data_IF_335476173361
#
_entry.id   IF_335476173361
#
_cell.length_a   1.000
_cell.length_b   1.000
_cell.length_c   1.000
_cell.angle_alpha   90.00
_cell.angle_beta   90.00
_cell.angle_gamma   90.00
#
_symmetry.space_group_name_H-M   'P 1'
#
loop_
_entity.id
_entity.type
_entity.pdbx_description
1 polymer ?
#
# COMPACT_ATOMS: atom_id res chain seq x y z
N UNK A 1 11.34 -19.32 -23.68
CA UNK A 1 10.48 -17.29 -22.92
C UNK A 1 9.52 -17.23 -23.31
N UNK A 2 8.73 -17.76 -23.73
CA UNK A 2 6.76 -17.33 -24.61
C UNK A 2 5.90 -17.91 -23.56
N UNK A 3 6.20 -19.03 -22.79
CA UNK A 3 5.33 -19.73 -21.62
C UNK A 3 4.58 -18.62 -20.59
N UNK A 4 5.51 -18.00 -20.23
CA UNK A 4 5.20 -17.66 -18.93
C UNK A 4 4.42 -16.17 -19.14
N UNK A 5 4.41 -15.33 -20.23
CA UNK A 5 3.44 -14.39 -20.81
C UNK A 5 2.49 -14.43 -21.31
N UNK A 6 1.79 -15.61 -21.35
CA UNK A 6 0.27 -16.58 -21.11
C UNK A 6 -0.21 -16.56 -19.85
N UNK A 7 0.87 -17.24 -18.86
CA UNK A 7 -0.06 -17.46 -18.23
C UNK A 7 -0.20 -15.47 -17.22
N UNK A 8 0.76 -14.90 -17.12
CA UNK A 8 0.74 -14.07 -16.71
C UNK A 8 -0.62 -13.20 -17.01
N UNK A 9 -0.49 -12.89 -18.39
CA UNK A 9 -1.77 -11.98 -19.24
C UNK A 9 -2.91 -12.47 -18.60
N UNK A 10 -3.19 -14.27 -18.79
CA UNK A 10 -4.57 -14.80 -17.75
C UNK A 10 -4.96 -14.44 -16.91
N UNK A 11 -3.80 -14.24 -15.64
CA UNK A 11 -4.01 -13.91 -13.87
C UNK A 11 -4.52 -12.49 -14.23
N UNK A 12 -3.61 -11.78 -15.16
CA UNK A 12 -4.32 -9.87 -15.24
C UNK A 12 -5.63 -10.21 -15.66
N UNK A 13 -5.92 -10.81 -16.77
CA UNK A 13 -7.56 -10.57 -17.24
C UNK A 13 -8.39 -10.71 -16.16
N UNK A 14 -8.19 -12.49 -15.32
CA UNK A 14 -8.99 -12.54 -14.39
C UNK A 14 -9.12 -11.75 -13.44
N UNK A 15 -7.68 -11.28 -12.59
CA UNK A 15 -8.17 -10.44 -11.81
C UNK A 15 -8.72 -8.72 -11.89
N UNK A 16 -8.58 -8.24 -12.62
CA UNK A 16 -9.38 -7.44 -13.29
C UNK A 16 -10.49 -7.28 -13.45
N UNK A 17 -11.35 -8.52 -13.96
CA UNK A 17 -12.45 -8.25 -14.59
C UNK A 17 -13.24 -8.56 -13.19
N UNK A 18 -12.66 -9.58 -12.31
CA UNK A 18 -13.06 -9.61 -10.91
C UNK A 18 -13.23 -8.39 -10.01
N UNK A 19 -11.91 -7.43 -10.31
CA UNK A 19 -12.14 -6.46 -9.49
C UNK A 19 -12.89 -5.07 -10.06
N UNK A 20 -13.33 -5.15 -11.15
CA UNK A 20 -14.73 -4.78 -12.44
C UNK A 20 -16.05 -5.00 -11.39
N UNK A 21 -16.04 -6.60 -11.52
CA UNK A 21 -17.53 -7.14 -10.83
C UNK A 21 -17.83 -6.62 -9.66
N UNK A 22 -16.67 -6.82 -8.45
CA UNK A 22 -16.49 -6.41 -7.47
C UNK A 22 -17.07 -4.68 -7.02
N UNK A 23 -16.13 -4.02 -7.62
CA UNK A 23 -16.57 -2.58 -7.77
C UNK A 23 -18.04 -2.17 -8.37
N UNK A 24 -18.51 -3.31 -9.74
CA UNK A 24 -20.01 -2.84 -10.17
C UNK A 24 -20.73 -3.42 -8.94
N UNK A 25 -20.77 -4.30 -8.18
CA UNK A 25 -21.55 -4.52 -7.32
C UNK A 25 -21.42 -3.86 -5.74
N UNK A 26 -20.36 -2.90 -5.54
CA UNK A 26 -20.48 -2.16 -4.46
C UNK A 26 -20.95 -1.05 -4.57
N UNK A 27 -20.58 -0.50 -5.64
CA UNK A 27 -20.39 0.90 -6.00
C UNK A 27 -21.38 1.49 -6.97
N UNK A 28 -22.23 1.95 -6.09
CA UNK A 28 -23.79 2.81 -7.61
C UNK A 28 -23.47 3.69 -8.01
N UNK A 29 -22.44 3.79 -8.84
CA UNK A 29 -22.41 5.58 -9.35
C UNK A 29 -22.50 6.48 -8.32
N UNK A 30 -22.70 7.24 -9.43
CA UNK A 30 -23.15 8.95 -8.61
C UNK A 30 -23.92 8.49 -7.57
N UNK A 31 -24.89 8.17 -7.00
CA UNK A 31 -25.36 7.95 -5.54
C UNK A 31 -24.61 8.88 -4.54
N UNK A 32 -23.74 8.04 -4.33
CA UNK A 32 -22.65 8.81 -2.74
C UNK A 32 -22.61 10.00 -3.25
N UNK A 33 -22.47 11.22 -4.19
CA UNK A 33 -22.33 12.13 -4.45
C UNK A 33 -23.38 13.31 -4.55
N UNK A 34 -24.67 12.58 -4.17
CA UNK A 34 -26.02 13.47 -4.31
C UNK A 34 -26.00 14.80 -3.40
N UNK A 35 -25.35 14.27 -2.51
CA UNK A 35 -25.65 15.44 -1.12
C UNK A 35 -24.25 16.22 -0.81
N UNK A 36 -23.33 16.43 -1.75
CA UNK A 36 -22.03 17.15 -1.86
C UNK A 36 -22.74 18.15 -2.86
N UNK A 37 -22.00 19.28 -2.25
CA UNK A 37 -20.91 20.57 -3.43
C UNK A 37 -20.23 20.52 -4.48
N UNK A 38 -20.41 21.31 -5.41
CA UNK A 38 -19.14 20.97 -6.88
C UNK A 38 -17.85 21.08 -5.86
N UNK A 39 -17.82 22.11 -5.17
CA UNK A 39 -16.58 23.14 -4.75
C UNK A 39 -15.88 21.10 -3.64
N UNK A 40 -16.18 20.43 -2.70
CA UNK A 40 -16.36 19.42 -2.42
C UNK A 40 -15.92 18.41 -3.03
N UNK A 41 -16.36 17.93 -4.29
CA UNK A 41 -16.37 17.39 -5.58
C UNK A 41 -14.62 17.17 -5.49
N UNK A 42 -14.55 19.22 -6.13
CA UNK A 42 -13.25 19.30 -6.55
C UNK A 42 -11.80 19.06 -5.25
N UNK A 43 -12.07 19.09 -4.17
CA UNK A 43 -11.52 18.89 -3.10
C UNK A 43 -11.17 17.33 -2.65
N UNK A 44 -12.05 16.58 -3.20
CA UNK A 44 -12.46 14.98 -2.59
C UNK A 44 -10.90 14.92 -4.44
N UNK A 45 -11.24 15.22 -5.47
CA UNK A 45 -10.22 15.12 -6.75
C UNK A 45 -8.85 15.26 -6.84
N UNK A 46 -8.89 16.59 -5.87
CA UNK A 46 -7.78 17.11 -5.54
C UNK A 46 -7.10 16.38 -4.74
N UNK A 47 -7.67 15.76 -3.50
CA UNK A 47 -7.26 15.01 -2.42
C UNK A 47 -6.36 13.72 -3.22
N UNK A 48 -7.81 12.71 -3.68
CA UNK A 48 -7.14 11.56 -4.81
C UNK A 48 -6.24 11.81 -5.54
N UNK A 49 -5.69 12.89 -6.45
CA UNK A 49 -4.89 13.00 -7.15
C UNK A 49 -3.44 13.06 -6.29
N UNK A 50 -3.75 13.90 -5.35
CA UNK A 50 -2.06 14.07 -4.10
C UNK A 50 -2.08 12.98 -3.55
N UNK A 51 -2.79 12.18 -3.13
CA UNK A 51 -2.33 10.99 -2.17
C UNK A 51 -1.89 10.24 -3.15
N UNK A 52 -2.38 9.83 -4.37
CA UNK A 52 -2.44 8.96 -5.16
C UNK A 52 -0.59 9.04 -5.71
N UNK A 53 -0.35 10.40 -5.69
CA UNK A 53 0.92 11.02 -6.25
C UNK A 53 1.64 10.60 -5.40
N UNK A 54 1.56 10.77 -3.75
CA UNK A 54 2.70 10.83 -2.80
C UNK A 54 2.60 8.65 -2.73
N UNK A 55 1.41 8.04 -2.40
CA UNK A 55 1.91 6.75 -2.43
C UNK A 55 2.39 6.34 -3.89
N UNK A 56 2.40 6.89 -4.90
CA UNK A 56 3.47 6.27 -6.30
C UNK A 56 4.54 6.83 -6.12
N UNK A 57 4.75 8.18 -5.61
CA UNK A 57 6.44 8.62 -5.53
C UNK A 57 6.75 7.83 -4.23
N UNK A 58 6.22 7.36 -3.32
CA UNK A 58 6.97 6.20 -2.13
C UNK A 58 7.20 4.73 -3.01
N UNK A 59 6.48 4.57 -3.28
CA UNK A 59 6.35 3.13 -4.41
C UNK A 59 7.69 2.97 -5.17
N UNK A 60 8.13 3.73 -6.07
CA UNK A 60 9.01 4.12 -6.86
C UNK A 60 9.94 4.65 -6.40
N UNK A 61 10.54 5.26 -5.37
CA UNK A 61 11.25 5.02 -4.74
C UNK A 61 11.37 3.74 -3.72
N UNK A 62 10.85 3.16 -3.01
CA UNK A 62 11.63 1.47 -2.78
C UNK A 62 11.70 0.87 -3.79
N UNK A 63 11.44 0.79 -5.03
CA UNK A 63 11.56 0.46 -6.30
C UNK A 63 13.02 0.77 -6.96
N UNK A 64 13.48 1.74 -6.49
CA UNK A 64 14.31 2.63 -6.84
C UNK A 64 15.89 1.78 -6.86
N UNK A 65 16.54 1.58 -8.32
CA UNK A 65 17.42 0.67 -8.82
C UNK A 65 16.94 -0.91 -9.20
N UNK A 66 15.37 -0.62 -9.76
CA UNK A 66 15.10 -2.14 -10.40
C UNK A 66 15.41 -1.35 -11.52
N UNK A 67 15.23 -1.50 -12.75
CA UNK A 67 15.23 -1.44 -14.14
C UNK A 67 14.00 -1.53 -15.09
N UNK A 68 13.38 -0.68 -14.10
CA UNK A 68 11.54 -0.43 -14.62
C UNK A 68 11.57 0.94 -15.40
N UNK A 69 11.13 1.31 -16.32
CA UNK A 69 10.77 2.44 -17.49
C UNK A 69 9.81 2.63 -16.59
N UNK A 70 9.44 4.28 -16.00
CA UNK A 70 8.19 5.17 -15.71
C UNK A 70 7.13 4.68 -15.97
N UNK A 71 7.16 4.40 -17.64
CA UNK A 71 5.61 3.98 -18.45
C UNK A 71 5.37 3.03 -17.83
N UNK A 72 6.33 1.73 -17.48
CA UNK A 72 6.26 0.87 -16.97
C UNK A 72 5.78 0.76 -15.31
N UNK A 73 6.53 1.03 -14.51
CA UNK A 73 6.07 1.78 -13.41
C UNK A 73 4.14 2.62 -13.28
N UNK A 74 3.94 3.52 -14.08
CA UNK A 74 2.96 3.88 -14.06
C UNK A 74 1.43 3.07 -14.55
N UNK A 75 1.65 2.08 -15.52
CA UNK A 75 0.71 1.63 -16.05
C UNK A 75 0.87 0.27 -15.27
N UNK A 76 1.46 -0.38 -14.00
CA UNK A 76 1.30 -1.26 -13.29
C UNK A 76 0.67 -0.52 -11.80
N UNK A 77 1.41 0.32 -11.68
CA UNK A 77 0.94 1.31 -10.36
C UNK A 77 -0.89 1.51 -10.41
N UNK A 78 -1.38 1.40 -11.69
CA UNK A 78 -2.45 2.03 -12.01
C UNK A 78 -3.36 0.70 -12.24
N UNK A 79 -2.75 0.03 -13.08
CA UNK A 79 -3.30 -1.78 -13.08
C UNK A 79 -3.47 -2.46 -11.34
N UNK A 80 -2.76 -2.28 -11.17
CA UNK A 80 -2.73 -2.99 -9.32
C UNK A 80 -3.42 -2.07 -8.24
N UNK A 81 -3.42 -0.83 -7.93
CA UNK A 81 -4.05 -0.15 -7.26
C UNK A 81 -5.43 0.26 -6.93
N UNK A 82 -6.26 -0.16 -8.18
CA UNK A 82 -7.85 -0.60 -7.85
C UNK A 82 -8.07 -2.16 -7.42
N UNK A 83 -7.09 -3.02 -7.79
CA UNK A 83 -7.54 -4.34 -7.18
C UNK A 83 -7.20 -4.60 -5.79
N UNK A 84 -5.81 -3.80 -5.48
CA UNK A 84 -5.07 -4.09 -3.90
C UNK A 84 -6.56 -2.96 -2.71
N UNK A 85 -7.43 -2.19 -3.77
CA UNK A 85 -8.30 -1.46 -2.55
C UNK A 85 -9.34 -2.01 -2.82
N UNK A 86 -10.28 -2.93 -4.08
CA UNK A 86 -11.16 -3.71 -3.94
C UNK A 86 -11.22 -4.86 -3.55
N UNK A 87 -10.23 -5.73 -3.38
CA UNK A 87 -10.08 -6.79 -2.99
C UNK A 87 -10.55 -6.99 -1.41
N UNK A 88 -11.12 -8.04 -1.35
CA UNK A 88 -11.30 -8.43 0.43
C UNK A 88 -10.25 -8.79 0.99
N UNK A 89 -10.17 -8.71 2.46
CA UNK A 89 -9.12 -9.13 3.11
C UNK A 89 -7.56 -8.95 2.48
N UNK A 90 -6.87 -7.92 1.81
CA UNK A 90 -5.76 -7.59 1.15
C UNK A 90 -5.16 -8.39 0.32
N UNK A 91 -6.07 -9.39 -0.73
CA UNK A 91 -5.47 -10.49 -1.64
C UNK A 91 -5.04 -9.50 -2.82
N UNK A 92 -5.54 -8.22 -3.41
CA UNK A 92 -4.79 -7.35 -4.37
C UNK A 92 -3.83 -6.80 -4.02
N UNK A 93 -3.00 -7.39 -2.79
CA UNK A 93 -1.73 -7.03 -2.69
C UNK A 93 -0.77 -8.16 -2.81
N UNK A 94 -1.06 -9.54 -3.08
CA UNK A 94 -0.65 -10.23 -3.59
C UNK A 94 -0.51 -10.49 -5.11
N UNK A 95 -1.35 -9.65 -5.76
CA UNK A 95 -1.29 -9.34 -7.79
C UNK A 95 -0.38 -8.57 -8.02
N UNK A 96 -0.49 -7.54 -6.89
CA UNK A 96 0.43 -6.02 -6.63
C UNK A 96 2.18 -6.88 -6.40
N UNK A 97 2.35 -7.68 -5.50
CA UNK A 97 3.53 -8.40 -5.68
C UNK A 97 4.47 -9.43 -7.03
N UNK A 98 2.96 -9.86 -7.34
CA UNK A 98 3.33 -11.04 -8.45
C UNK A 98 3.67 -10.04 -9.95
N UNK A 99 3.06 -8.48 -9.82
CA UNK A 99 3.06 -7.62 -11.22
C UNK A 99 4.74 -7.47 -10.69
N UNK A 100 4.95 -6.43 -9.59
CA UNK A 100 6.34 -5.93 -9.54
C UNK A 100 6.97 -7.24 -9.33
N UNK A 101 6.82 -8.65 -8.98
CA UNK A 101 8.17 -9.60 -9.05
C UNK A 101 8.63 -9.67 -10.15
N UNK A 102 6.88 -9.85 -11.41
CA UNK A 102 7.29 -9.85 -12.61
C UNK A 102 8.31 -8.91 -14.11
N UNK A 103 8.14 -7.65 -13.13
CA UNK A 103 8.80 -6.60 -14.12
C UNK A 103 10.28 -6.36 -13.55
N UNK A 104 10.19 -6.88 -12.38
CA UNK A 104 11.78 -6.60 -11.88
C UNK A 104 12.45 -7.66 -11.98
N UNK A 105 12.11 -8.55 -12.42
CA UNK A 105 12.75 -10.27 -12.43
C UNK A 105 12.97 -10.61 -11.29
N UNK A 106 12.50 -9.97 -10.30
CA UNK A 106 12.56 -10.58 -9.11
C UNK A 106 11.63 -10.81 -7.91
N UNK A 107 10.86 -12.17 -7.85
CA UNK A 107 9.87 -12.12 -7.10
C UNK A 107 10.09 -11.58 -6.01
N UNK A 108 11.25 -12.27 -5.11
CA UNK A 108 11.88 -11.53 -3.74
C UNK A 108 11.46 -9.98 -3.53
N UNK A 109 12.38 -9.36 -4.67
CA UNK A 109 12.41 -8.09 -4.44
C UNK A 109 11.14 -7.57 -4.44
N UNK A 110 10.17 -7.90 -5.48
CA UNK A 110 8.53 -7.86 -5.17
C UNK A 110 7.73 -7.84 -4.43
N UNK A 111 8.13 -9.14 -3.71
CA UNK A 111 7.52 -9.16 -2.44
C UNK A 111 7.58 -8.29 -1.14
N UNK A 112 9.07 -7.93 -1.17
CA UNK A 112 9.89 -7.07 -0.10
C UNK A 112 9.53 -5.79 -0.13
N UNK A 113 9.53 -5.43 -1.28
CA UNK A 113 9.16 -3.64 -1.76
C UNK A 113 7.99 -3.98 -1.76
N UNK A 114 6.90 -4.76 -1.64
CA UNK A 114 5.29 -4.25 -1.20
C UNK A 114 5.21 -4.56 -0.15
N UNK A 115 5.82 -5.66 0.72
CA UNK A 115 6.05 -5.56 2.23
C UNK A 115 6.17 -4.15 2.58
N UNK A 116 7.16 -3.73 2.71
CA UNK A 116 7.77 -2.85 3.16
C UNK A 116 7.37 -1.75 2.75
N UNK A 117 6.27 -1.26 1.73
CA UNK A 117 5.34 -0.24 1.31
C UNK A 117 4.19 0.03 2.37
N UNK A 118 3.80 -1.47 2.30
CA UNK A 118 2.52 -1.57 3.30
C UNK A 118 2.62 -1.73 4.79
N UNK A 119 4.44 -1.91 5.36
CA UNK A 119 4.78 -1.80 6.77
C UNK A 119 5.01 -0.20 6.94
N UNK A 120 5.60 1.03 6.36
CA UNK A 120 5.49 2.21 6.05
C UNK A 120 3.55 3.01 6.10
N UNK A 121 3.24 2.49 5.13
CA UNK A 121 1.60 2.76 5.23
C UNK A 121 1.00 2.18 6.78
N UNK A 122 1.20 1.58 7.43
CA UNK A 122 0.50 0.81 8.50
C UNK A 122 1.05 1.59 9.80
N UNK A 123 2.64 2.12 9.76
CA UNK A 123 3.22 2.79 10.88
C UNK A 123 2.73 3.97 10.52
N UNK A 124 2.56 4.54 9.69
CA UNK A 124 1.93 6.48 9.98
C UNK A 124 0.59 6.27 10.00
N UNK A 125 -0.32 5.42 10.03
CA UNK A 125 -1.92 5.09 10.12
C UNK A 125 -1.58 5.05 11.42
N UNK A 126 -0.92 4.20 12.32
CA UNK A 126 -1.25 4.20 13.75
C UNK A 126 -0.20 5.62 14.07
N UNK A 127 0.29 6.05 13.85
CA UNK A 127 0.61 7.41 14.35
C UNK A 127 -0.09 8.23 14.12
N UNK A 128 -0.89 8.34 13.20
CA UNK A 128 -2.01 9.35 13.41
C UNK A 128 -3.54 9.02 13.91
N UNK A 129 -3.42 7.41 13.94
CA UNK A 129 -4.40 7.10 15.44
C UNK A 129 -3.49 7.52 16.90
N UNK A 130 -3.28 7.86 17.01
CA UNK A 130 -2.19 7.89 18.02
C UNK A 130 -2.21 9.44 18.28
N UNK A 131 -1.73 10.39 17.49
CA UNK A 131 -1.87 11.88 17.34
C UNK A 131 -3.66 12.09 17.71
N UNK A 132 -4.30 11.87 17.06
CA UNK A 132 -5.93 11.92 17.16
C UNK A 132 -6.36 11.25 18.86
N UNK A 133 -5.92 10.50 19.16
CA UNK A 133 -6.11 9.77 20.56
C UNK A 133 -5.35 10.83 21.44
N UNK A 134 -4.73 11.49 21.65
CA UNK A 134 -4.03 12.02 22.44
C UNK A 134 -4.63 13.56 22.68
N UNK A 135 -5.62 14.29 21.33
CA UNK A 135 -5.95 15.27 21.10
C UNK A 135 -7.40 15.42 21.44
N UNK A 136 -7.82 14.10 22.10
CA UNK A 136 -9.44 14.01 21.81
C UNK A 136 -10.03 12.99 23.27
N UNK A 137 -9.04 12.12 23.78
CA UNK A 137 -9.61 11.44 25.10
C UNK A 137 -10.48 10.04 24.74
N UNK A 138 -10.94 10.22 23.19
CA UNK A 138 -11.62 8.66 23.09
C UNK A 138 -11.02 7.51 22.85
N UNK A 139 -11.66 6.46 22.97
CA UNK A 139 -10.74 5.27 23.33
C UNK A 139 -10.57 4.48 21.87
N UNK A 140 -9.07 3.86 22.23
CA UNK A 140 -8.32 3.12 20.66
C UNK A 140 -9.27 1.89 20.52
N UNK A 141 -9.44 1.57 19.50
CA UNK A 141 -9.82 0.01 18.81
C UNK A 141 -8.96 -0.37 19.97
N UNK A 142 -9.62 -1.73 19.88
CA UNK A 142 -8.10 -3.06 20.57
C UNK A 142 -7.26 -3.46 19.34
N UNK A 143 -7.79 -3.46 17.65
CA UNK A 143 -7.06 -3.52 16.51
C UNK A 143 -5.64 -2.86 16.98
N UNK A 144 -5.50 -1.34 16.85
CA UNK A 144 -4.93 -0.45 16.95
C UNK A 144 -3.16 -1.31 18.14
N UNK A 145 -3.66 -1.66 19.08
CA UNK A 145 -2.47 -1.90 20.49
C UNK A 145 -2.18 -3.34 19.47
N UNK A 146 -2.94 -3.89 19.22
CA UNK A 146 -2.53 -5.43 18.42
C UNK A 146 -1.50 -5.00 17.03
N UNK A 147 -2.24 -3.92 16.44
CA UNK A 147 -1.02 -3.33 15.57
C UNK A 147 0.01 -2.71 15.63
N UNK A 148 0.25 -1.73 17.21
CA UNK A 148 1.55 -1.66 17.81
C UNK A 148 2.38 -2.65 18.44
N UNK A 149 1.82 -3.53 18.99
CA UNK A 149 2.66 -4.89 19.02
C UNK A 149 3.03 -5.46 18.05
N UNK A 150 2.79 -5.69 17.01
CA UNK A 150 3.07 -5.82 15.78
C UNK A 150 4.56 -5.25 14.69
N UNK A 151 3.95 -3.89 15.29
CA UNK A 151 5.33 -3.16 14.52
C UNK A 151 6.28 -3.00 15.78
N UNK A 152 6.33 -2.92 17.17
CA UNK A 152 7.33 -3.37 18.06
C UNK A 152 7.77 -5.04 17.87
N UNK A 153 7.15 -5.94 17.97
CA UNK A 153 7.73 -7.18 17.49
C UNK A 153 8.60 -7.27 16.28
N UNK A 154 7.94 -6.42 15.23
CA UNK A 154 8.72 -6.87 13.87
C UNK A 154 10.17 -5.93 14.11
N UNK A 155 10.09 -4.59 14.50
CA UNK A 155 11.41 -4.04 14.48
C UNK A 155 12.29 -4.54 15.53
N UNK A 156 11.64 -4.88 16.52
CA UNK A 156 12.79 -6.04 17.69
C UNK A 156 13.48 -7.39 16.25
N UNK A 157 12.52 -7.84 15.94
CA UNK A 157 13.18 -9.08 15.21
C UNK A 157 14.42 -8.59 14.08
N UNK A 158 13.54 -7.49 13.28
CA UNK A 158 14.81 -6.91 12.19
C UNK A 158 16.20 -6.86 13.04
N UNK A 159 16.05 -5.60 14.44
CA UNK A 159 17.22 -5.56 14.84
C UNK A 159 17.80 -6.23 15.33
N UNK A 160 17.58 -7.34 16.07
CA UNK A 160 18.08 -8.86 16.51
C UNK A 160 18.80 -9.69 15.93
N UNK A 161 18.08 -10.21 14.30
CA UNK A 161 18.16 -10.67 13.26
C UNK A 161 20.04 -10.65 12.81
N UNK A 162 20.13 -10.06 12.87
CA UNK A 162 21.93 -9.99 12.24
C UNK A 162 22.59 -10.13 13.21
N UNK A 163 22.05 -10.63 14.71
CA UNK A 163 23.22 -10.90 15.65
C UNK A 163 22.64 -12.53 15.72
N UNK A 164 21.14 -13.12 15.51
CA UNK A 164 21.05 -14.29 15.52
C UNK A 164 21.64 -14.87 14.53
N UNK A 165 22.01 -14.45 13.58
CA UNK A 165 22.03 -14.89 12.24
C UNK A 165 23.01 -15.31 12.33
N UNK A 166 24.19 -15.12 12.51
CA UNK A 166 25.82 -14.81 13.34
C UNK A 166 25.78 -15.70 13.92
N UNK A 167 25.06 -16.00 15.12
CA UNK A 167 25.92 -16.73 15.86
C UNK A 167 24.68 -18.65 15.69
N UNK A 168 23.80 -18.12 15.07
CA UNK A 168 23.15 -19.52 14.72
C UNK A 168 23.88 -20.12 13.66
N UNK A 169 24.52 -19.67 12.84
CA UNK A 169 25.18 -19.61 11.08
C UNK A 169 26.34 -20.28 12.10
N UNK A 170 27.32 -19.96 12.48
CA UNK A 170 28.55 -20.50 13.37
C UNK A 170 28.24 -21.47 14.40
N UNK A 171 27.30 -21.70 15.12
CA UNK A 171 26.73 -23.02 15.47
C UNK A 171 26.25 -23.83 14.97
N UNK A 172 25.11 -23.60 14.01
CA UNK A 172 25.24 -24.78 12.87
C UNK A 172 26.60 -25.33 12.54
N UNK A 173 27.54 -24.31 11.83
CA UNK A 173 28.50 -25.22 10.91
C UNK A 173 29.62 -25.45 11.76
N UNK A 174 29.79 -25.80 13.18
CA UNK A 174 30.43 -26.27 14.17
C UNK A 174 29.74 -27.56 14.61
N UNK A 175 28.56 -28.07 14.52
CA UNK A 175 28.37 -29.09 14.84
C UNK A 175 28.28 -30.26 13.88
N UNK A 176 28.11 -31.00 14.20
CA UNK A 176 27.55 -32.83 13.15
C UNK A 176 26.54 -32.81 12.47
N UNK A 177 27.05 -32.72 11.17
CA UNK A 177 26.45 -32.91 9.86
C UNK A 177 25.46 -33.65 9.93
N UNK A 178 24.12 -33.38 9.75
CA UNK A 178 22.89 -34.01 9.76
C UNK A 178 22.24 -33.26 9.40
N UNK A 179 20.80 -33.97 8.68
CA UNK A 179 20.06 -33.59 7.44
C UNK A 179 18.85 -32.41 8.17
N UNK A 180 18.69 -32.44 9.15
CA UNK A 180 17.60 -31.58 10.29
C UNK A 180 18.85 -29.84 10.03
N UNK A 181 20.29 -30.22 10.62
CA UNK A 181 21.03 -29.20 10.62
C UNK A 181 21.06 -28.52 8.98
N UNK A 182 21.53 -28.77 8.26
CA UNK A 182 21.69 -28.36 7.20
C UNK A 182 20.03 -27.99 6.72
N UNK A 183 19.04 -28.20 6.81
CA UNK A 183 17.60 -27.80 6.60
C UNK A 183 17.49 -26.40 6.93
N UNK A 184 17.94 -26.74 8.88
CA UNK A 184 17.89 -24.85 9.25
C UNK A 184 19.00 -24.20 8.91
N UNK A 185 20.37 -24.46 8.40
CA UNK A 185 21.16 -23.55 7.36
C UNK A 185 20.32 -23.04 6.58
N UNK A 186 19.67 -23.88 5.80
CA UNK A 186 19.04 -23.40 4.86
C UNK A 186 17.81 -22.42 4.67
N UNK A 187 17.30 -22.49 6.00
CA UNK A 187 16.18 -21.79 5.89
C UNK A 187 16.84 -20.22 6.84
N UNK A 188 17.80 -20.30 7.18
CA UNK A 188 18.85 -19.04 7.95
C UNK A 188 19.06 -18.44 6.26
N UNK A 189 19.85 -19.04 5.36
CA UNK A 189 20.23 -18.34 4.78
C UNK A 189 19.49 -18.29 3.81
N UNK A 190 18.37 -18.66 3.56
CA UNK A 190 16.71 -18.15 2.84
C UNK A 190 16.19 -16.73 3.48
N UNK A 191 16.15 -16.78 4.81
CA UNK A 191 15.50 -15.44 5.95
C UNK A 191 16.96 -14.42 5.75
N UNK A 192 18.15 -14.31 5.62
CA UNK A 192 19.60 -13.69 5.26
C UNK A 192 19.45 -12.82 3.70
N UNK A 193 18.53 -13.50 2.71
CA UNK A 193 18.37 -13.08 1.75
C UNK A 193 17.21 -12.12 1.69
N UNK A 194 16.19 -12.51 2.75
CA UNK A 194 14.81 -11.72 2.57
C UNK A 194 15.16 -10.61 3.54
N UNK A 195 16.25 -10.76 4.53
CA UNK A 195 16.90 -9.17 5.05
C UNK A 195 17.08 -8.42 4.31
N UNK A 196 18.20 -9.11 3.99
CA UNK A 196 19.45 -8.13 2.85
C UNK A 196 18.47 -7.45 2.08
N UNK A 197 17.11 -7.96 1.47
CA UNK A 197 16.42 -7.17 0.34
C UNK A 197 15.60 -6.16 0.91
N UNK A 198 15.26 -6.44 2.51
CA UNK A 198 14.61 -5.36 3.52
C UNK A 198 15.52 -4.13 3.69
N UNK A 199 17.02 -4.54 4.05
CA UNK A 199 18.23 -3.29 3.68
C UNK A 199 18.02 -2.90 2.69
N UNK A 200 18.36 -3.59 1.49
CA UNK A 200 18.71 -3.10 0.11
C UNK A 200 17.42 -1.43 -0.36
N UNK A 201 16.41 -2.19 0.46
CA UNK A 201 14.83 -1.22 0.18
C UNK A 201 14.59 -0.03 0.88
N UNK A 202 15.39 -0.16 2.58
CA UNK A 202 15.18 0.70 2.94
C UNK A 202 16.43 1.90 3.65
N UNK A 203 17.58 1.25 2.77
CA UNK A 203 18.91 1.90 3.27
C UNK A 203 18.97 3.29 2.66
N UNK A 204 18.88 4.31 3.47
CA UNK A 204 19.36 5.69 3.15
C UNK A 204 17.66 6.68 2.61
N UNK A 205 16.90 5.70 2.71
CA UNK A 205 15.19 5.58 1.79
C UNK A 205 14.16 5.70 3.20
N UNK A 206 14.37 4.79 4.30
CA UNK A 206 13.50 4.84 4.69
C UNK A 206 12.39 5.72 5.48
N UNK A 207 13.41 6.90 6.05
CA UNK A 207 12.54 7.95 6.63
C UNK A 207 11.90 8.60 5.59
N UNK A 208 12.08 8.65 3.82
CA UNK A 208 11.76 9.54 3.27
C UNK A 208 10.42 8.56 2.81
N UNK A 209 10.29 7.38 3.04
CA UNK A 209 8.73 6.55 2.71
C UNK A 209 7.74 6.59 3.72
N UNK A 210 8.57 6.70 5.22
CA UNK A 210 7.60 7.16 6.29
C UNK A 210 6.92 8.38 6.07
N UNK A 211 7.81 9.65 6.08
CA UNK A 211 7.34 10.95 5.89
C UNK A 211 6.45 10.97 4.35
N UNK A 212 6.37 10.21 3.68
CA UNK A 212 5.66 10.38 2.49
C UNK A 212 4.29 9.29 2.72
N UNK A 213 4.31 8.35 3.27
CA UNK A 213 3.24 7.79 4.00
C UNK A 213 2.49 8.60 5.12
N UNK A 214 2.97 9.83 6.00
CA UNK A 214 2.18 10.86 6.67
C UNK A 214 1.68 11.62 6.02
N UNK A 215 2.58 12.58 5.24
CA UNK A 215 1.61 13.31 4.25
C UNK A 215 0.73 13.11 3.54
N UNK A 216 0.49 11.66 2.37
CA UNK A 216 -0.50 10.88 2.10
C UNK A 216 -1.47 10.50 2.82
N UNK A 217 -1.85 10.48 4.34
CA UNK A 217 -2.52 10.38 5.19
C UNK A 217 -2.87 11.57 5.97
N UNK A 218 -1.80 12.63 6.36
CA UNK A 218 -2.53 14.29 6.59
C UNK A 218 -2.99 14.97 5.46
N UNK A 219 -2.74 14.10 4.12
CA UNK A 219 -3.89 14.78 3.33
C UNK A 219 -4.92 14.29 3.24
N UNK A 220 -4.97 13.31 3.25
CA UNK A 220 -6.22 12.04 3.52
C UNK A 220 -7.68 12.62 4.56
N UNK A 221 -6.85 12.73 5.38
CA UNK A 221 -7.35 13.18 6.61
C UNK A 221 -7.94 14.86 6.78
N UNK A 222 -6.81 15.08 6.07
CA UNK A 222 -7.23 16.80 5.92
C UNK A 222 -8.21 17.11 4.84
N UNK A 223 -8.42 16.43 4.28
CA UNK A 223 -9.69 16.69 2.74
C UNK A 223 -11.20 16.07 3.69
N UNK A 224 -11.16 15.31 5.12
CA UNK A 224 -12.09 14.66 5.42
C UNK A 224 -12.71 16.24 6.44
N UNK A 225 -11.85 16.29 6.97
CA UNK A 225 -11.42 17.82 7.87
C UNK A 225 -12.26 18.99 7.43
N UNK A 226 -11.43 19.42 6.44
CA UNK A 226 -12.22 20.63 5.56
C UNK A 226 -13.93 20.69 4.89
N UNK A 227 -13.74 18.82 4.77
CA UNK A 227 -15.41 18.63 3.59
C UNK A 227 -15.96 18.84 4.87
N UNK A 228 -15.95 18.47 6.42
CA UNK A 228 -16.70 18.02 7.25
C UNK A 228 -16.92 19.96 8.18
N UNK A 229 -15.84 20.56 8.01
CA UNK A 229 -16.10 22.09 8.47
C UNK A 229 -16.94 22.76 7.57
N UNK A 230 -16.81 22.67 6.34
CA UNK A 230 -17.89 22.94 5.19
C UNK A 230 -19.77 22.70 5.69
N UNK A 231 -19.70 21.42 6.35
CA UNK A 231 -20.78 21.55 6.60
C UNK A 231 -21.51 21.43 7.76
N UNK A 232 -20.47 22.66 8.59
CA UNK A 232 -21.33 23.15 9.60
C UNK A 232 -20.64 22.40 10.86
N UNK A 233 -20.03 21.03 10.43
CA UNK A 233 -19.18 20.59 11.98
C UNK A 233 -18.10 21.68 12.24
N UNK A 234 -18.37 21.64 13.60
CA UNK A 234 -17.31 22.67 14.39
C UNK A 234 -16.08 21.96 15.39
N UNK A 235 -15.01 22.65 15.14
CA UNK A 235 -14.05 21.84 15.56
C UNK A 235 -13.99 21.43 17.24
N UNK A 236 -14.93 20.75 17.86
CA UNK A 236 -15.51 20.45 18.79
C UNK A 236 -15.19 18.58 18.95
N UNK A 237 -15.93 17.70 19.84
CA UNK A 237 -16.00 16.58 19.37
C UNK A 237 -16.44 15.75 18.40
N UNK A 238 -17.02 16.48 18.06
CA UNK A 238 -17.67 15.86 16.78
C UNK A 238 -17.07 15.64 15.68
N UNK A 239 -16.36 16.37 15.08
CA UNK A 239 -15.03 16.52 14.17
C UNK A 239 -14.11 14.92 14.60
N UNK A 240 -13.55 15.04 15.69
CA UNK A 240 -12.66 13.90 16.11
C UNK A 240 -13.65 12.57 15.87
N UNK A 241 -14.40 12.45 16.49
CA UNK A 241 -15.09 11.32 15.76
C UNK A 241 -15.85 11.14 14.66
N UNK A 242 -15.56 11.80 13.86
CA UNK A 242 -15.95 12.14 12.16
C UNK A 242 -14.46 11.15 11.86
N UNK A 243 -13.04 11.97 12.05
CA UNK A 243 -12.60 11.39 11.71
C UNK A 243 -11.73 9.77 12.36
N UNK A 244 -12.36 9.85 13.58
CA UNK A 244 -11.95 8.12 14.08
C UNK A 244 -12.64 7.07 13.42
N UNK A 245 -14.13 7.49 13.00
CA UNK A 245 -14.72 6.91 11.79
C UNK A 245 -14.67 6.52 11.15
N UNK A 246 -13.47 7.52 10.23
CA UNK A 246 -13.33 7.02 8.98
C UNK A 246 -11.93 6.39 9.12
N UNK A 247 -10.87 6.79 10.11
CA UNK A 247 -9.63 5.68 10.73
C UNK A 247 -10.05 4.67 11.13
N UNK A 248 -11.57 4.13 11.64
CA UNK A 248 -11.71 3.04 11.89
C UNK A 248 -12.26 2.11 10.33
N UNK A 249 -12.84 2.84 9.39
CA UNK A 249 -13.64 2.23 8.24
C UNK A 249 -12.09 2.01 7.76
N UNK A 250 -10.90 2.45 7.46
CA UNK A 250 -10.04 2.09 6.97
C UNK A 250 -9.51 0.70 7.23
N UNK A 251 -9.71 0.91 8.58
CA UNK A 251 -9.23 -0.62 9.36
C UNK A 251 -9.75 -1.53 9.40
N UNK A 252 -11.54 -1.72 9.04
CA UNK A 252 -12.47 -2.56 9.86
C UNK A 252 -13.10 -2.88 8.37
N UNK A 253 -13.17 -2.28 7.64
CA UNK A 253 -13.73 -2.27 6.58
C UNK A 253 -15.37 -2.16 5.97
N UNK A 254 -15.79 -1.62 7.23
CA UNK A 254 -16.99 -1.05 7.15
C UNK A 254 -16.90 0.34 6.34
N UNK A 255 -17.07 0.58 5.31
CA UNK A 255 -16.77 1.63 4.84
C UNK A 255 -17.83 3.23 4.70
N UNK A 256 -17.41 4.10 5.43
CA UNK A 256 -18.04 5.39 5.53
C UNK A 256 -18.25 6.11 4.16
N UNK A 257 -19.07 6.90 4.15
CA UNK A 257 -19.77 7.49 3.00
C UNK A 257 -18.14 8.38 2.13
N UNK A 258 -17.70 8.94 2.72
CA UNK A 258 -16.27 9.15 2.88
C UNK A 258 -15.23 8.64 1.94
N UNK A 259 -15.17 7.36 2.66
CA UNK A 259 -13.78 6.43 2.02
C UNK A 259 -14.42 5.99 0.71
N UNK A 260 -16.16 5.41 0.36
CA UNK A 260 -16.03 5.25 -0.50
C UNK A 260 -16.16 6.51 -2.05
N UNK A 261 -16.52 7.44 -1.20
CA UNK A 261 -16.13 8.41 -2.13
C UNK A 261 -14.70 8.66 -2.84
N UNK A 262 -13.86 8.60 -2.14
CA UNK A 262 -12.48 8.58 -2.24
C UNK A 262 -12.23 7.15 -3.39
N UNK A 263 -12.54 5.97 -2.60
CA UNK A 263 -12.52 4.83 -3.58
C UNK A 263 -13.10 5.22 -4.77
N UNK A 264 -13.99 5.28 -5.01
CA UNK A 264 -14.28 5.31 -6.27
C UNK A 264 -13.85 6.44 -7.02
N UNK A 265 -13.35 8.01 -6.67
CA UNK A 265 -12.23 8.32 -7.22
C UNK A 265 -10.73 7.64 -7.78
N UNK A 266 -10.77 7.15 -6.89
CA UNK A 266 -9.36 6.15 -7.15
C UNK A 266 -9.35 5.56 -8.54
N UNK A 267 -10.03 4.94 -8.17
CA UNK A 267 -10.55 3.38 -9.02
C UNK A 267 -10.43 4.58 -10.50
N UNK A 268 -11.60 5.30 -10.72
CA UNK A 268 -11.83 6.36 -11.87
C UNK A 268 -10.47 6.85 -12.27
N UNK A 269 -9.90 7.72 -11.65
CA UNK A 269 -8.38 7.97 -11.50
C UNK A 269 -7.38 6.98 -12.07
N UNK A 270 -7.36 5.97 -12.02
CA UNK A 270 -6.30 5.07 -12.11
C UNK A 270 -6.57 4.43 -13.39
N UNK A 271 -7.79 4.49 -14.14
CA UNK A 271 -8.13 3.80 -15.09
C UNK A 271 -8.24 5.47 -16.19
N UNK A 272 -7.94 6.17 -15.86
CA UNK A 272 -8.06 7.33 -16.44
C UNK A 272 -6.27 7.77 -16.92
N UNK A 273 -5.34 7.79 -15.92
CA UNK A 273 -4.17 7.61 -16.17
C UNK A 273 -3.49 6.38 -17.03
N UNK A 274 -4.19 5.12 -16.59
CA UNK A 274 -3.46 4.33 -17.51
C UNK A 274 -3.74 4.06 -18.94
N UNK A 275 -5.29 4.81 -19.40
CA UNK A 275 -5.46 5.03 -20.67
C UNK A 275 -4.53 5.82 -21.27
N UNK A 276 -4.08 7.26 -20.80
CA UNK A 276 -3.32 7.66 -21.08
C UNK A 276 -2.22 7.39 -21.19
N UNK A 277 -1.29 7.13 -20.28
CA UNK A 277 0.04 6.25 -20.42
C UNK A 277 0.00 5.37 -21.65
N UNK A 278 -1.10 4.82 -21.68
CA UNK A 278 -0.77 3.62 -23.10
C UNK A 278 -1.15 4.35 -24.18
N UNK A 279 -1.93 5.17 -24.36
CA UNK A 279 -2.16 6.18 -25.87
C UNK A 279 -0.37 6.71 -26.10
N UNK A 280 0.07 7.32 -24.82
CA UNK A 280 1.02 8.33 -25.31
C UNK A 280 2.30 6.76 -25.26
N UNK A 281 2.33 6.01 -25.14
CA UNK A 281 3.49 4.55 -25.43
C UNK A 281 3.02 4.13 -27.04
N UNK A 282 1.73 4.49 -27.41
CA UNK A 282 1.46 3.99 -28.65
C UNK A 282 2.13 4.77 -29.38
N UNK A 283 1.64 6.35 -29.48
CA UNK A 283 1.72 7.37 -30.46
C UNK A 283 4.08 7.65 -30.40
N UNK A 284 4.50 7.18 -29.69
CA UNK A 284 5.65 7.28 -29.36
C UNK A 284 6.37 6.26 -30.31
N UNK A 285 5.53 5.01 -30.40
CA UNK A 285 5.90 3.98 -30.90
C UNK A 285 5.81 4.30 -32.34
N UNK A 286 4.95 4.61 -32.86
CA UNK A 286 4.58 5.02 -34.29
C UNK A 286 6.02 6.20 -34.91
N UNK A 287 6.19 7.13 -34.08
CA UNK A 287 7.29 7.81 -34.14
C UNK A 287 8.40 6.94 -34.30
N UNK A 288 8.80 6.01 -34.59
CA UNK A 288 10.48 5.24 -33.99
C UNK A 288 10.04 4.64 -35.82
#
# INVERSE_FOLDING_TARGET
MKKNSFAYNLINIVVLLLAALIFFINYEGLKDFRQISELQILIIIATVMLVHFLKALRLYLALYGADITPSTYAKTYCKVTPVSILFPFKLGEFFRMYCYGHYTGNMLKGVVTVLMDRFMDTIALVTMIIVMWLGSGEAIIPLVYLLLVFIVVFVLMFLVFPGLYSYWKKYLLRADASVRKLGALKLLEAMNKVYLEIMNVSRGRGIILYVLSLLAWVTEIGSVVIIASMNGIRADGSLTRKISEYLESALMGNQTIELKRFVLLSVVLMIVIYLFVKAFDVTKSERK
#
